data_IF_957326589537
#
_entry.id   IF_957326589537
#
_cell.length_a   1.000
_cell.length_b   1.000
_cell.length_c   1.000
_cell.angle_alpha   90.00
_cell.angle_beta   90.00
_cell.angle_gamma   90.00
#
_symmetry.space_group_name_H-M   'P 1'
#
loop_
_entity.id
_entity.type
_entity.pdbx_description
1 polymer ?
#
# COMPACT_ATOMS: atom_id res chain seq x y z
N UNK A 1 8.90 -13.61 17.57
CA UNK A 1 8.22 -14.30 17.44
C UNK A 1 6.70 -13.54 16.04
N UNK A 2 7.11 -14.21 15.20
CA UNK A 2 6.59 -13.42 13.94
C UNK A 2 4.72 -13.76 14.44
N UNK A 3 4.05 -12.89 13.99
CA UNK A 3 2.98 -12.62 13.50
C UNK A 3 2.15 -13.76 12.73
N UNK A 4 1.56 -14.54 12.72
CA UNK A 4 1.33 -15.23 11.25
C UNK A 4 -0.52 -14.29 11.33
N UNK A 5 -0.54 -13.66 10.29
CA UNK A 5 -1.94 -13.04 9.87
C UNK A 5 -2.95 -13.60 10.24
N UNK A 6 -3.81 -12.98 11.23
CA UNK A 6 -5.35 -14.00 11.35
C UNK A 6 -6.19 -13.36 10.24
N UNK A 7 -6.58 -15.05 9.81
CA UNK A 7 -7.77 -14.63 8.88
C UNK A 7 -9.39 -14.36 9.22
N UNK A 8 -9.65 -13.06 8.85
CA UNK A 8 -10.74 -12.79 9.36
C UNK A 8 -11.76 -13.89 8.52
N UNK A 9 -12.68 -14.72 9.50
CA UNK A 9 -13.98 -15.18 9.19
C UNK A 9 -15.26 -14.87 9.47
N UNK A 10 -16.12 -14.59 8.52
CA UNK A 10 -17.37 -14.18 8.58
C UNK A 10 -18.53 -14.45 7.94
N UNK A 11 -19.41 -14.45 7.77
CA UNK A 11 -20.62 -14.75 6.88
C UNK A 11 -20.44 -13.87 5.64
N UNK A 12 -20.06 -14.81 4.10
CA UNK A 12 -19.58 -14.14 3.29
C UNK A 12 -17.99 -13.34 3.15
N UNK A 13 -17.04 -13.79 4.11
CA UNK A 13 -15.97 -13.23 4.22
C UNK A 13 -15.11 -14.34 4.69
N UNK A 14 -14.11 -14.53 3.98
CA UNK A 14 -12.70 -14.91 4.14
C UNK A 14 -11.45 -14.30 3.80
N UNK A 15 -10.97 -13.79 4.75
CA UNK A 15 -9.89 -12.47 3.70
C UNK A 15 -8.98 -12.22 5.21
N UNK A 16 -7.29 -12.11 4.68
CA UNK A 16 -6.58 -11.30 5.80
C UNK A 16 -6.38 -9.82 5.08
N UNK A 17 -6.12 -8.64 6.01
CA UNK A 17 -6.04 -7.71 6.03
C UNK A 17 -4.52 -7.07 4.97
N UNK A 18 -5.00 -6.74 3.70
CA UNK A 18 -4.00 -6.49 2.98
C UNK A 18 -3.01 -4.94 2.87
N UNK A 19 -3.50 -4.46 3.82
CA UNK A 19 -2.45 -3.12 4.90
C UNK A 19 -1.29 -3.81 6.10
N UNK A 20 -2.01 -5.17 6.62
CA UNK A 20 -1.34 -5.94 7.65
C UNK A 20 0.04 -7.13 6.58
N UNK A 21 -0.29 -7.36 5.48
CA UNK A 21 0.80 -7.92 4.81
C UNK A 21 1.79 -6.84 4.44
N UNK A 22 1.36 -5.56 4.01
CA UNK A 22 2.18 -4.36 3.39
C UNK A 22 3.04 -3.86 5.02
N UNK A 23 2.43 -3.71 5.78
CA UNK A 23 2.96 -4.01 6.97
C UNK A 23 4.39 -5.12 7.51
N UNK A 24 4.12 -6.26 7.10
CA UNK A 24 5.14 -7.51 7.09
C UNK A 24 6.29 -7.17 6.08
N UNK A 25 5.90 -6.53 4.94
CA UNK A 25 7.06 -6.35 4.08
C UNK A 25 7.67 -4.55 4.48
N UNK A 26 7.09 -4.17 5.34
CA UNK A 26 8.14 -2.57 5.94
C UNK A 26 8.46 -3.13 6.82
N UNK A 27 8.18 -3.66 7.57
CA UNK A 27 9.06 -4.38 9.04
C UNK A 27 10.25 -5.16 8.33
N UNK A 28 10.69 -6.23 7.69
CA UNK A 28 11.41 -7.04 6.96
C UNK A 28 12.54 -6.02 6.11
N UNK A 29 11.97 -5.32 5.19
CA UNK A 29 12.93 -4.32 4.21
C UNK A 29 13.07 -3.12 4.99
N UNK A 30 12.92 -2.57 5.77
CA UNK A 30 12.99 -1.32 6.49
C UNK A 30 13.94 -0.67 6.71
N UNK A 31 14.93 0.35 5.92
CA UNK A 31 15.97 1.24 6.41
C UNK A 31 15.23 2.66 7.12
N UNK A 32 16.16 3.40 7.94
CA UNK A 32 15.68 4.41 8.24
C UNK A 32 14.86 5.65 7.50
N UNK A 33 15.47 5.49 6.08
CA UNK A 33 15.10 5.89 4.81
C UNK A 33 13.53 6.34 4.46
N UNK A 34 13.29 4.62 4.74
CA UNK A 34 12.03 4.51 3.80
C UNK A 34 10.52 5.76 4.79
N UNK A 35 10.78 6.06 5.70
CA UNK A 35 10.18 6.80 6.68
C UNK A 35 10.15 8.24 6.03
N UNK A 36 11.07 8.43 5.58
CA UNK A 36 10.84 9.64 4.94
C UNK A 36 10.38 10.07 3.69
N UNK A 37 11.26 8.88 2.42
CA UNK A 37 10.06 9.01 1.41
C UNK A 37 8.60 8.54 1.90
N UNK A 38 8.18 7.88 2.68
CA UNK A 38 6.69 7.81 3.45
C UNK A 38 5.97 9.64 3.45
N UNK A 39 6.25 9.79 4.23
CA UNK A 39 6.20 10.79 4.80
C UNK A 39 6.35 12.22 3.91
N UNK A 40 6.87 12.20 2.76
CA UNK A 40 7.15 12.44 1.67
C UNK A 40 5.56 12.85 0.62
N UNK A 41 5.71 11.47 0.46
CA UNK A 41 4.56 10.94 -0.14
C UNK A 41 2.91 11.16 0.45
N UNK A 42 2.80 11.28 1.79
CA UNK A 42 1.96 11.69 2.52
C UNK A 42 2.03 13.41 2.23
N UNK A 43 2.47 14.09 2.06
CA UNK A 43 2.25 15.49 2.01
C UNK A 43 2.37 15.77 1.09
N UNK A 44 2.62 15.17 -0.20
CA UNK A 44 2.20 14.90 -1.50
C UNK A 44 0.76 15.06 -2.05
N UNK A 45 0.47 14.39 -1.25
CA UNK A 45 -1.47 13.74 -1.50
C UNK A 45 -2.02 14.18 -0.85
N UNK A 46 -1.89 15.00 0.37
CA UNK A 46 -2.75 15.75 0.95
C UNK A 46 -3.95 16.84 0.49
N UNK A 47 -3.50 17.01 -1.21
CA UNK A 47 -4.08 17.63 -2.51
C UNK A 47 -4.99 19.05 -2.10
N UNK A 48 -4.32 19.53 -0.66
CA UNK A 48 -4.76 20.90 -0.38
C UNK A 48 -4.53 22.38 -1.03
N UNK A 49 -2.42 21.92 -1.10
CA UNK A 49 -1.72 23.03 -1.28
C UNK A 49 -1.15 22.64 -2.18
N UNK A 50 -0.45 23.72 -2.83
CA UNK A 50 0.61 23.57 -4.07
C UNK A 50 1.95 22.30 -3.40
N UNK A 51 2.52 21.70 -3.96
CA UNK A 51 3.53 20.56 -3.29
C UNK A 51 4.48 20.43 -5.02
N UNK A 52 5.44 21.55 -4.08
CA UNK A 52 6.73 21.69 -4.95
C UNK A 52 7.77 20.73 -4.48
N UNK A 53 8.68 19.91 -5.45
CA UNK A 53 10.15 19.24 -5.57
C UNK A 53 11.21 19.96 -5.79
N UNK A 54 12.20 20.38 -4.56
CA UNK A 54 13.31 20.86 -4.71
C UNK A 54 14.32 20.25 -4.21
N UNK A 55 15.64 20.64 -4.64
CA UNK A 55 16.81 20.34 -4.20
C UNK A 55 16.66 20.52 -2.86
N UNK A 56 17.52 19.57 -2.36
CA UNK A 56 17.37 19.61 -0.05
C UNK A 56 17.97 20.61 0.00
N UNK A 57 19.13 21.73 -0.35
CA UNK A 57 19.84 22.49 0.13
C UNK A 57 19.44 24.23 -0.88
N UNK A 58 18.42 24.19 -1.60
CA UNK A 58 17.75 25.19 -2.05
C UNK A 58 17.23 25.94 -1.15
N UNK A 59 17.71 27.05 -1.29
CA UNK A 59 17.39 28.08 -0.23
C UNK A 59 16.54 28.91 -1.38
N UNK A 60 14.64 28.78 -0.76
CA UNK A 60 13.78 28.85 -1.19
C UNK A 60 12.81 30.62 -0.71
N UNK A 61 13.13 31.78 -1.57
CA UNK A 61 13.18 33.00 -1.06
C UNK A 61 11.15 33.01 -1.56
N UNK A 62 11.02 34.16 -0.69
CA UNK A 62 9.05 34.16 -0.38
C UNK A 62 8.78 34.21 -2.04
N UNK A 63 9.70 35.24 -2.84
CA UNK A 63 9.26 35.51 -4.56
C UNK A 63 9.71 34.97 -5.40
N UNK A 64 10.10 33.88 -5.38
CA UNK A 64 10.16 32.50 -6.09
C UNK A 64 8.85 31.31 -6.34
N UNK A 65 8.09 31.21 -5.22
CA UNK A 65 6.93 30.70 -5.05
C UNK A 65 5.85 31.91 -5.63
N UNK A 66 6.17 33.10 -5.58
CA UNK A 66 4.81 33.83 -6.21
C UNK A 66 4.60 33.33 -7.50
N UNK A 67 3.03 33.11 -7.87
CA UNK A 67 2.28 31.64 -8.90
C UNK A 67 2.24 33.36 -9.90
N UNK A 68 2.68 34.95 -10.01
CA UNK A 68 2.56 35.30 -11.29
C UNK A 68 3.78 35.44 -11.40
N UNK A 69 5.41 34.84 -10.92
CA UNK A 69 6.53 35.12 -11.15
C UNK A 69 6.59 34.65 -12.79
N UNK A 70 7.17 35.44 -13.97
CA UNK A 70 6.89 35.25 -14.92
C UNK A 70 8.68 34.75 -15.59
N UNK A 71 9.78 35.06 -14.44
CA UNK A 71 10.92 34.44 -14.80
C UNK A 71 11.00 32.89 -13.64
N UNK A 72 9.83 32.25 -13.43
CA UNK A 72 9.52 30.93 -13.23
C UNK A 72 10.70 30.00 -12.74
N UNK A 73 10.70 30.22 -11.41
CA UNK A 73 11.69 28.87 -10.75
C UNK A 73 10.67 27.56 -11.50
N UNK A 74 11.39 26.93 -12.06
CA UNK A 74 10.93 25.48 -12.76
C UNK A 74 10.58 24.57 -12.07
N UNK A 75 9.67 24.74 -11.00
CA UNK A 75 9.78 23.98 -9.37
C UNK A 75 8.63 22.74 -10.10
N UNK A 76 9.10 21.62 -10.40
CA UNK A 76 7.93 20.29 -10.42
C UNK A 76 7.22 20.57 -9.51
N UNK A 77 5.79 20.79 -9.85
CA UNK A 77 4.42 20.89 -8.83
C UNK A 77 3.91 19.40 -8.84
N UNK A 78 4.44 18.67 -7.84
CA UNK A 78 4.26 16.72 -7.63
C UNK A 78 3.21 16.67 -7.10
N UNK A 79 1.67 17.83 -6.28
CA UNK A 79 1.21 17.45 -5.56
C UNK A 79 -0.08 16.61 -6.18
N UNK A 80 -0.71 15.37 -5.48
CA UNK A 80 -2.00 15.58 -6.35
C UNK A 80 -2.67 14.39 -5.44
N UNK A 81 -4.08 14.23 -5.44
CA UNK A 81 -4.90 13.40 -3.82
C UNK A 81 -4.50 12.39 -4.42
N UNK A 82 -4.11 11.59 -5.74
CA UNK A 82 -3.70 10.08 -5.71
C UNK A 82 -2.13 9.75 -5.71
N UNK A 83 -1.95 9.13 -5.19
CA UNK A 83 -0.32 8.65 -5.15
C UNK A 83 0.34 8.23 -6.44
N UNK A 84 -0.38 7.50 -7.27
CA UNK A 84 0.22 7.21 -8.66
C UNK A 84 0.41 8.54 -9.59
N UNK A 85 -0.34 9.63 -9.38
CA UNK A 85 -0.14 10.49 -9.97
C UNK A 85 1.18 11.69 -9.50
N UNK A 86 1.13 11.54 -8.23
CA UNK A 86 2.43 12.07 -7.52
C UNK A 86 3.74 11.62 -7.66
N UNK A 87 3.34 9.47 -7.79
CA UNK A 87 4.38 9.25 -8.12
C UNK A 87 5.38 9.54 -9.57
N UNK A 88 4.18 9.51 -11.06
CA UNK A 88 4.36 9.96 -11.63
C UNK A 88 4.94 11.50 -12.19
N UNK A 89 4.72 12.40 -11.34
CA UNK A 89 5.09 13.76 -11.18
C UNK A 89 6.30 13.57 -10.49
N UNK A 90 6.80 12.90 -10.12
CA UNK A 90 7.87 12.54 -9.23
C UNK A 90 9.19 11.96 -10.53
N UNK A 91 8.35 11.17 -11.55
CA UNK A 91 9.07 10.48 -12.33
C UNK A 91 9.57 11.35 -13.87
N UNK A 92 8.17 12.01 -13.95
CA UNK A 92 8.27 13.18 -15.24
C UNK A 92 9.28 14.23 -14.75
N UNK A 93 9.58 14.46 -13.50
CA UNK A 93 10.81 15.74 -13.08
C UNK A 93 12.47 15.04 -12.86
N UNK A 94 12.19 13.99 -13.17
CA UNK A 94 13.25 12.78 -13.32
C UNK A 94 13.67 12.61 -11.68
N UNK A 95 13.11 12.69 -11.03
CA UNK A 95 13.81 12.35 -9.07
C UNK A 95 13.71 11.37 -9.02
N UNK A 96 12.42 10.22 -9.64
CA UNK A 96 12.51 9.01 -9.41
C UNK A 96 12.12 8.54 -10.57
N UNK A 97 12.59 6.97 -10.51
CA UNK A 97 12.31 5.69 -11.32
C UNK A 97 10.80 4.96 -10.90
N UNK A 98 10.21 4.31 -11.26
CA UNK A 98 9.15 3.50 -11.04
C UNK A 98 8.80 2.26 -11.60
N UNK A 99 8.81 1.15 -10.77
CA UNK A 99 8.44 -0.21 -11.49
C UNK A 99 7.37 -0.98 -10.59
N UNK A 100 6.60 -1.43 -11.20
CA UNK A 100 5.21 -2.04 -10.27
C UNK A 100 6.28 -3.58 -10.49
N UNK A 101 5.79 -3.84 -9.06
CA UNK A 101 6.76 -5.35 -8.39
C UNK A 101 5.79 -6.55 -8.48
N UNK A 102 4.73 -5.89 -8.00
CA UNK A 102 3.41 -7.03 -7.63
C UNK A 102 2.01 -6.12 -7.63
N UNK A 103 0.89 -6.77 -8.47
CA UNK A 103 -0.33 -6.06 -8.35
C UNK A 103 -1.60 -7.30 -8.48
N UNK A 104 -1.97 -7.31 -7.29
CA UNK A 104 -3.39 -8.25 -6.82
C UNK A 104 -4.36 -7.78 -6.95
N UNK A 105 -5.91 -8.30 -7.15
CA UNK A 105 -7.16 -7.66 -6.84
C UNK A 105 -7.60 -8.89 -6.14
N UNK A 106 -8.46 -7.93 -5.28
CA UNK A 106 -8.98 -9.02 -4.04
C UNK A 106 -9.94 -10.00 -4.70
N UNK A 107 -10.31 -10.07 -6.27
CA UNK A 107 -10.95 -11.39 -6.91
C UNK A 107 -10.26 -12.37 -6.94
N UNK A 108 -9.02 -12.58 -6.83
CA UNK A 108 -7.76 -13.42 -6.90
C UNK A 108 -7.18 -14.18 -6.13
N UNK A 109 -7.28 -13.49 -4.94
CA UNK A 109 -7.05 -13.56 -3.84
C UNK A 109 -7.51 -13.79 -2.34
N UNK A 110 -7.59 -14.01 -1.15
CA UNK A 110 -8.09 -13.78 -0.08
C UNK A 110 -7.72 -13.08 1.31
N UNK A 111 -7.19 -11.22 0.20
CA UNK A 111 -7.02 -10.25 0.22
C UNK A 111 -8.45 -9.28 0.66
N UNK A 112 -8.81 -8.83 2.03
CA UNK A 112 -9.48 -7.36 2.19
C UNK A 112 -10.22 -6.78 0.90
N UNK A 113 -8.84 -5.82 0.40
CA UNK A 113 -9.10 -4.70 -0.66
C UNK A 113 -7.61 -5.54 -1.89
N UNK A 114 -7.44 -4.66 -3.06
CA UNK A 114 -6.31 -5.33 -3.65
C UNK A 114 -4.75 -4.33 -2.99
N UNK A 115 -4.13 -4.97 -3.69
CA UNK A 115 -2.75 -4.52 -3.18
C UNK A 115 -1.71 -4.19 -4.61
N UNK A 116 -0.62 -3.00 -4.25
CA UNK A 116 0.08 -3.20 -5.09
C UNK A 116 1.12 -2.54 -4.48
N UNK A 117 2.96 -3.40 -5.01
CA UNK A 117 3.86 -2.80 -4.60
C UNK A 117 4.54 -2.25 -5.54
N UNK A 118 5.38 -1.37 -5.92
CA UNK A 118 5.72 -0.52 -6.33
C UNK A 118 7.18 -0.30 -5.83
N UNK A 119 8.19 -0.63 -6.69
CA UNK A 119 9.59 -0.12 -6.87
C UNK A 119 9.77 1.02 -7.36
N UNK A 120 10.70 2.25 -6.26
CA UNK A 120 10.72 3.54 -6.25
C UNK A 120 11.99 3.06 -6.26
N UNK A 121 13.18 4.14 -7.43
CA UNK A 121 14.49 3.99 -7.41
C UNK A 121 14.50 5.82 -7.22
N UNK A 122 14.76 6.79 -6.11
CA UNK A 122 15.10 7.74 -5.61
C UNK A 122 16.84 8.13 -6.76
N UNK A 123 16.38 8.75 -7.54
CA UNK A 123 17.62 8.87 -8.36
C UNK A 123 18.01 10.43 -8.27
N UNK A 124 17.46 11.20 -7.96
CA UNK A 124 18.50 12.23 -6.96
C UNK A 124 17.83 12.98 -5.62
N UNK A 125 18.24 13.33 -4.63
CA UNK A 125 17.90 13.53 -3.51
C UNK A 125 17.06 14.74 -3.70
N UNK A 126 15.94 14.90 -2.90
CA UNK A 126 15.36 15.89 -2.91
C UNK A 126 14.48 15.68 -1.49
N UNK A 127 13.58 17.25 -1.77
CA UNK A 127 12.64 17.55 -0.36
C UNK A 127 11.50 18.44 -0.95
N UNK A 128 9.98 18.24 -0.63
CA UNK A 128 8.76 18.68 -1.10
C UNK A 128 8.79 20.05 0.21
N UNK A 129 8.29 21.12 -0.57
CA UNK A 129 7.91 21.87 -0.01
C UNK A 129 6.19 22.59 -0.42
N UNK A 130 5.54 22.57 0.80
CA UNK A 130 3.92 22.94 0.53
C UNK A 130 3.96 24.40 0.53
N UNK A 131 3.15 24.74 -0.30
CA UNK A 131 3.00 26.13 -0.65
C UNK A 131 0.98 26.40 -0.42
N UNK A 132 1.10 27.65 0.55
CA UNK A 132 -0.69 27.19 0.45
C UNK A 132 -0.64 28.63 -0.32
N UNK A 133 -1.67 28.89 -0.98
CA UNK A 133 -2.28 30.03 -1.36
C UNK A 133 -3.17 30.73 -1.13
N UNK A 134 -3.58 31.55 -0.77
CA UNK A 134 -5.10 32.37 -0.52
C UNK A 134 -5.22 33.67 -1.55
N UNK A 135 -6.30 34.16 -1.59
CA UNK A 135 -6.99 35.54 -1.99
C UNK A 135 -7.56 36.18 -0.86
N UNK A 136 -6.95 37.66 -0.82
CA UNK A 136 -7.72 38.21 0.10
C UNK A 136 -9.22 39.12 -0.78
N UNK A 137 -9.74 39.64 0.42
CA UNK A 137 -11.33 39.77 0.29
C UNK A 137 -11.04 41.09 -1.10
N UNK A 138 -11.44 40.51 -1.97
CA UNK A 138 -11.55 41.51 -3.44
C UNK A 138 -10.93 40.90 -4.49
N UNK A 139 -9.72 40.32 -4.08
CA UNK A 139 -8.83 39.61 -5.33
C UNK A 139 -9.93 37.99 -5.37
N UNK A 140 -10.84 37.86 -5.20
CA UNK A 140 -11.26 36.78 -5.94
C UNK A 140 -11.37 36.78 -7.82
N UNK A 141 -11.30 37.76 -8.24
CA UNK A 141 -11.42 38.00 -9.40
C UNK A 141 -10.00 37.66 -10.15
N UNK A 142 -9.10 37.36 -9.18
CA UNK A 142 -7.43 37.70 -10.25
C UNK A 142 -7.54 36.27 -10.43
N UNK A 143 -7.11 35.71 -11.25
CA UNK A 143 -6.94 34.40 -11.77
C UNK A 143 -5.41 33.56 -10.90
N UNK A 144 -4.66 34.55 -10.23
CA UNK A 144 -3.86 33.88 -9.18
C UNK A 144 -3.76 34.80 -8.04
N UNK A 145 -3.44 33.70 -7.03
CA UNK A 145 -3.52 34.26 -5.15
C UNK A 145 -2.52 35.28 -5.00
N UNK A 146 -3.08 36.28 -4.48
CA UNK A 146 -2.45 37.48 -4.12
C UNK A 146 -1.27 37.68 -2.63
N UNK A 147 -1.77 36.51 -2.20
CA UNK A 147 -0.66 35.60 -0.65
C UNK A 147 -0.66 34.58 -1.07
N UNK A 148 0.30 34.06 -0.24
CA UNK A 148 1.08 32.80 -0.29
C UNK A 148 2.45 32.08 0.88
N UNK A 149 2.42 31.52 1.39
CA UNK A 149 3.17 31.38 2.54
C UNK A 149 3.80 29.99 2.33
N UNK A 150 4.99 29.65 2.30
CA UNK A 150 5.76 27.99 2.60
C UNK A 150 5.56 27.68 3.89
N UNK A 151 4.16 26.78 3.77
CA UNK A 151 3.73 26.00 4.77
C UNK A 151 4.52 24.57 5.28
N UNK A 152 5.20 24.35 4.76
CA UNK A 152 5.76 22.57 5.03
C UNK A 152 7.22 22.26 4.63
N UNK A 153 8.22 22.30 4.84
CA UNK A 153 9.03 21.30 4.38
C UNK A 153 9.76 20.22 4.64
N UNK A 154 9.19 18.72 4.11
CA UNK A 154 9.81 17.70 4.15
C UNK A 154 11.38 17.61 4.52
N UNK A 155 11.06 16.20 5.62
CA UNK A 155 12.85 15.66 5.63
C UNK A 155 13.26 15.99 4.12
N UNK A 156 14.56 15.42 3.89
CA UNK A 156 15.92 14.76 2.80
C UNK A 156 14.98 13.38 2.29
N UNK A 157 14.50 13.17 1.32
CA UNK A 157 14.20 11.86 0.71
C UNK A 157 16.07 11.44 0.01
N UNK A 158 16.66 10.72 0.49
CA UNK A 158 18.02 10.44 -0.07
C UNK A 158 17.57 9.53 -1.43
N UNK A 159 18.84 9.46 -1.89
CA UNK A 159 18.62 8.58 -3.48
C UNK A 159 19.14 7.38 -2.67
N UNK A 160 18.04 6.58 -3.54
CA UNK A 160 18.64 4.74 -2.92
C UNK A 160 17.23 4.24 -3.57
N UNK A 161 16.91 2.86 -2.88
CA UNK A 161 15.69 1.87 -3.23
C UNK A 161 14.66 2.23 -2.54
N UNK A 162 13.38 1.55 -2.76
CA UNK A 162 12.18 2.00 -1.90
C UNK A 162 11.40 0.89 -2.24
N UNK A 163 10.61 0.24 -1.54
CA UNK A 163 9.59 -0.45 -2.18
C UNK A 163 8.43 0.55 -1.55
N UNK A 164 6.94 0.82 -2.00
CA UNK A 164 6.19 1.34 -1.86
C UNK A 164 5.02 0.63 -1.99
N UNK A 165 3.99 0.19 -0.81
CA UNK A 165 2.91 -0.80 -0.70
C UNK A 165 1.25 0.34 -0.45
N UNK A 166 0.54 -0.08 -1.39
CA UNK A 166 -0.68 0.38 -2.00
C UNK A 166 -1.62 -0.72 -1.57
N UNK A 167 -3.15 0.19 -0.95
CA UNK A 167 -4.11 -1.02 -1.40
C UNK A 167 -5.31 -0.50 -1.22
N UNK A 168 -6.28 -1.09 -1.96
CA UNK A 168 -7.77 -0.44 -2.35
C UNK A 168 -7.98 -1.44 -3.22
N UNK A 169 -9.05 -1.11 -3.88
CA UNK A 169 -9.58 -1.52 -5.14
C UNK A 169 -9.54 -0.59 -6.54
N UNK A 170 -9.97 1.12 -6.42
CA UNK A 170 -10.14 2.16 -6.88
C UNK A 170 -9.49 3.43 -6.99
N UNK A 171 -9.36 3.10 -5.63
CA UNK A 171 -8.31 4.48 -5.43
C UNK A 171 -7.08 3.94 -4.40
N UNK A 172 -6.10 3.82 -4.49
CA UNK A 172 -5.09 3.04 -4.14
C UNK A 172 -4.61 4.05 -2.57
N UNK A 173 -4.67 3.93 -1.63
CA UNK A 173 -4.00 4.56 -0.40
C UNK A 173 -2.95 3.99 -0.25
N UNK A 174 -1.98 4.70 0.20
CA UNK A 174 -0.49 4.79 0.91
C UNK A 174 -0.62 3.37 2.14
N UNK A 175 -0.32 2.46 2.17
CA UNK A 175 -0.43 1.68 3.86
C UNK A 175 1.21 1.38 3.99
N UNK A 176 2.07 1.43 3.49
CA UNK A 176 3.77 1.42 3.75
C UNK A 176 4.64 2.10 2.47
N UNK A 177 5.95 2.33 3.41
CA UNK A 177 7.30 2.08 2.37
C UNK A 177 8.12 1.87 3.36
N UNK A 178 9.03 0.84 2.60
CA UNK A 178 10.50 0.44 2.88
C UNK A 178 11.71 1.24 1.87
N UNK A 179 12.45 1.32 3.11
CA UNK A 179 13.75 1.71 2.18
C UNK A 179 14.70 0.63 2.16
N UNK A 180 15.22 0.23 0.96
CA UNK A 180 15.63 -0.75 0.32
C UNK A 180 17.42 -0.49 0.17
N UNK A 181 18.50 -1.54 0.58
CA UNK A 181 19.75 -1.36 0.18
C UNK A 181 19.83 -1.64 -1.23
N UNK A 182 19.05 -2.39 -1.58
CA UNK A 182 19.03 -2.47 -3.27
C UNK A 182 17.89 -3.40 -3.71
N UNK A 183 17.16 -3.11 -5.10
CA UNK A 183 16.54 -4.12 -5.72
C UNK A 183 16.85 -5.03 -6.88
N UNK A 184 16.31 -6.02 -6.37
CA UNK A 184 16.71 -7.10 -7.55
C UNK A 184 15.36 -7.68 -8.49
N UNK A 185 15.59 -8.20 -9.34
CA UNK A 185 14.51 -8.96 -10.05
C UNK A 185 13.81 -10.02 -9.16
N UNK A 186 14.48 -10.76 -8.71
CA UNK A 186 13.82 -11.35 -7.22
C UNK A 186 12.96 -11.26 -6.25
N UNK A 187 13.10 -9.61 -6.19
CA UNK A 187 11.84 -8.98 -5.48
C UNK A 187 10.60 -9.58 -5.41
N UNK A 188 10.09 -9.81 -6.21
CA UNK A 188 8.72 -10.59 -6.65
C UNK A 188 8.74 -12.00 -5.41
N UNK A 189 9.59 -12.46 -5.67
CA UNK A 189 9.65 -13.81 -5.26
C UNK A 189 9.92 -13.92 -3.68
N UNK A 190 11.04 -12.80 -3.49
CA UNK A 190 10.96 -12.31 -1.89
C UNK A 190 10.19 -11.55 -1.11
N UNK A 191 9.10 -11.42 -1.96
CA UNK A 191 7.53 -10.90 -1.30
C UNK A 191 6.77 -12.35 -0.71
N UNK A 192 6.89 -12.97 -1.91
CA UNK A 192 6.33 -14.61 -1.01
C UNK A 192 6.81 -15.19 -0.58
N UNK A 193 8.11 -15.20 -0.80
CA UNK A 193 8.89 -16.30 0.69
C UNK A 193 8.69 -15.25 2.43
N UNK A 194 8.30 -13.75 2.47
CA UNK A 194 7.62 -13.48 3.56
C UNK A 194 6.47 -14.30 4.43
N UNK A 195 6.79 -15.11 5.56
CA UNK A 195 5.28 -15.69 6.14
C UNK A 195 4.68 -14.88 6.47
N UNK A 196 3.22 -14.99 5.31
CA UNK A 196 2.20 -14.45 5.49
C UNK A 196 1.94 -13.33 4.96
N UNK A 197 2.66 -13.24 3.79
CA UNK A 197 2.46 -12.35 2.92
C UNK A 197 1.95 -12.98 1.57
N UNK A 198 2.37 -14.14 1.42
CA UNK A 198 1.41 -14.89 0.47
C UNK A 198 -0.47 -15.18 1.00
N UNK A 199 -1.35 -14.56 -0.16
CA UNK A 199 -2.48 -14.47 -0.05
C UNK A 199 -3.42 -15.32 -0.62
N UNK A 200 -2.79 -16.11 -1.83
CA UNK A 200 -3.51 -16.86 -2.84
C UNK A 200 -3.62 -18.12 -2.51
N UNK A 201 -3.52 -18.67 -1.15
CA UNK A 201 -3.59 -19.86 -0.72
C UNK A 201 -4.24 -20.06 0.72
N UNK A 202 -5.44 -21.16 0.96
CA UNK A 202 -5.84 -20.97 1.94
C UNK A 202 -6.48 -23.09 2.32
N UNK A 203 -6.05 -22.73 3.86
CA UNK A 203 -6.09 -24.17 4.14
C UNK A 203 -6.51 -24.00 5.46
N UNK A 204 -7.66 -25.33 5.26
CA UNK A 204 -8.73 -25.36 6.22
C UNK A 204 -8.53 -26.96 6.57
N UNK A 205 -8.81 -26.67 8.28
CA UNK A 205 -8.47 -27.84 9.14
C UNK A 205 -9.50 -28.38 10.30
N UNK A 206 -10.26 -29.14 10.22
CA UNK A 206 -11.12 -29.42 11.12
C UNK A 206 -10.43 -29.92 12.71
N UNK A 207 -11.00 -29.76 13.91
CA UNK A 207 -9.91 -30.01 14.54
C UNK A 207 -10.49 -31.62 15.61
N UNK A 208 -11.54 -31.75 15.12
CA UNK A 208 -12.20 -33.14 16.20
C UNK A 208 -12.00 -34.35 15.08
N UNK A 209 -12.16 -34.12 13.68
CA UNK A 209 -11.85 -35.16 12.83
C UNK A 209 -10.71 -35.35 12.14
N UNK A 210 -9.60 -34.46 12.03
CA UNK A 210 -8.53 -34.13 11.62
C UNK A 210 -8.22 -34.03 9.94
N UNK A 211 -10.10 -33.73 8.82
CA UNK A 211 -10.02 -33.88 7.52
C UNK A 211 -9.54 -32.11 7.34
N UNK A 212 -8.87 -31.91 6.30
CA UNK A 212 -8.43 -31.20 5.69
C UNK A 212 -8.81 -30.69 4.25
N UNK A 213 -8.54 -29.40 4.33
CA UNK A 213 -9.07 -28.93 2.81
C UNK A 213 -7.99 -27.55 2.34
N UNK A 214 -7.96 -27.59 1.02
CA UNK A 214 -7.12 -26.46 0.30
C UNK A 214 -8.04 -25.59 -0.85
N UNK A 215 -8.28 -24.20 -0.56
CA UNK A 215 -8.29 -23.53 -1.32
C UNK A 215 -7.59 -22.60 -2.48
N UNK A 216 -7.34 -21.96 -3.58
CA UNK A 216 -6.34 -21.34 -4.08
C UNK A 216 -6.84 -20.40 -5.09
N UNK A 217 -6.93 -19.08 -4.94
CA UNK A 217 -6.68 -18.18 -6.10
C UNK A 217 -8.13 -17.46 -5.27
N UNK A 218 -8.13 -16.96 -4.28
CA UNK A 218 -9.20 -16.99 -3.52
C UNK A 218 -10.96 -17.67 -3.79
N UNK A 219 -10.30 -18.80 -4.13
CA UNK A 219 -11.10 -19.66 -4.36
C UNK A 219 -12.40 -19.92 -2.88
N UNK A 220 -13.48 -19.83 -3.28
CA UNK A 220 -14.56 -20.48 -1.95
C UNK A 220 -14.97 -21.84 -2.18
N UNK A 221 -14.35 -22.45 -2.85
CA UNK A 221 -14.51 -24.04 -3.19
C UNK A 221 -13.37 -24.72 -2.67
N UNK A 222 -13.39 -25.27 -1.35
CA UNK A 222 -12.95 -26.19 -0.91
C UNK A 222 -12.43 -27.83 -1.03
N UNK A 223 -11.36 -28.34 -1.44
CA UNK A 223 -10.89 -29.35 -2.55
C UNK A 223 -9.87 -30.20 -1.07
N UNK A 224 -10.71 -31.49 -0.84
CA UNK A 224 -10.23 -32.64 0.44
C UNK A 224 -8.78 -32.78 -0.10
N UNK A 225 -7.46 -32.47 1.29
CA UNK A 225 -6.22 -32.41 0.78
C UNK A 225 -5.84 -33.95 1.69
N UNK A 226 -5.48 -34.83 0.56
CA UNK A 226 -5.30 -36.06 0.93
C UNK A 226 -6.24 -36.90 1.93
N UNK A 227 -7.44 -36.70 2.01
CA UNK A 227 -8.47 -37.34 2.88
C UNK A 227 -9.74 -37.26 2.30
N UNK A 228 -10.42 -38.32 3.01
CA UNK A 228 -11.88 -39.02 2.04
C UNK A 228 -13.15 -37.92 2.82
N UNK A 229 -12.57 -36.88 2.75
CA UNK A 229 -13.63 -35.91 3.10
C UNK A 229 -14.37 -35.08 1.51
N UNK A 230 -15.89 -35.06 1.75
CA UNK A 230 -16.09 -34.42 0.43
C UNK A 230 -15.72 -32.85 0.56
N UNK A 231 -15.75 -32.58 -0.64
CA UNK A 231 -15.07 -31.07 -1.06
C UNK A 231 -16.55 -30.16 -1.13
N UNK A 232 -16.63 -28.70 -0.37
CA UNK A 232 -17.65 -27.99 0.18
C UNK A 232 -17.09 -26.50 -1.12
N UNK A 233 -18.23 -25.50 -0.40
CA UNK A 233 -18.33 -24.53 -0.49
C UNK A 233 -18.22 -23.90 0.62
N UNK A 234 -17.58 -22.18 0.81
CA UNK A 234 -17.21 -21.13 2.11
C UNK A 234 -18.60 -20.94 2.25
N UNK A 235 -19.75 -20.89 0.62
CA UNK A 235 -21.10 -19.97 0.95
C UNK A 235 -21.73 -20.75 1.69
N UNK A 236 -21.52 -22.31 1.79
CA UNK A 236 -22.79 -22.82 2.31
C UNK A 236 -21.98 -23.36 4.03
N UNK A 237 -21.32 -22.83 4.29
CA UNK A 237 -20.70 -22.85 5.91
C UNK A 237 -21.70 -22.78 6.93
N UNK A 238 -22.16 -23.57 7.34
CA UNK A 238 -22.78 -23.11 8.70
C UNK A 238 -22.32 -23.07 9.88
N UNK A 239 -22.81 -22.20 10.97
CA UNK A 239 -22.58 -22.55 12.68
C UNK A 239 -20.81 -21.40 12.66
N UNK A 240 -21.35 -20.36 12.06
CA UNK A 240 -20.26 -19.27 12.17
C UNK A 240 -19.95 -19.15 13.94
N UNK A 241 -18.86 -19.66 14.53
CA UNK A 241 -18.94 -19.17 15.81
C UNK A 241 -17.79 -18.25 16.19
N UNK A 242 -16.82 -18.49 17.95
CA UNK A 242 -16.06 -17.82 18.35
C UNK A 242 -14.76 -18.24 16.89
N UNK A 243 -13.57 -17.29 17.45
CA UNK A 243 -12.35 -17.56 17.07
C UNK A 243 -12.37 -17.42 15.25
N UNK A 244 -13.31 -17.20 14.88
CA UNK A 244 -13.18 -17.13 13.18
C UNK A 244 -13.11 -18.54 12.73
N UNK A 245 -14.33 -19.04 13.01
CA UNK A 245 -14.33 -20.68 12.52
C UNK A 245 -15.77 -21.14 12.71
N UNK A 246 -16.01 -21.78 11.21
CA UNK A 246 -17.22 -22.58 10.90
C UNK A 246 -17.42 -24.28 11.43
N UNK A 247 -18.78 -24.71 11.10
CA UNK A 247 -19.03 -25.63 12.09
C UNK A 247 -18.27 -27.14 10.91
N UNK A 248 -17.69 -27.93 11.10
CA UNK A 248 -17.30 -28.85 10.17
C UNK A 248 -18.03 -29.78 9.18
N UNK A 249 -18.34 -29.41 7.65
CA UNK A 249 -18.64 -30.00 7.05
C UNK A 249 -18.84 -31.59 6.41
N UNK A 250 -18.09 -32.26 7.72
CA UNK A 250 -17.60 -33.42 7.33
C UNK A 250 -17.85 -34.85 8.78
N UNK A 251 -17.36 -34.03 9.89
CA UNK A 251 -18.11 -34.55 11.00
C UNK A 251 -19.33 -33.87 11.42
N UNK A 252 -19.73 -32.65 11.79
CA UNK A 252 -21.30 -31.74 11.56
C UNK A 252 -20.93 -31.95 13.43
N UNK A 253 -19.79 -32.09 13.93
CA UNK A 253 -19.21 -31.94 15.75
C UNK A 253 -18.13 -31.16 15.68
N UNK A 254 -17.02 -30.83 14.43
CA UNK A 254 -15.84 -30.25 15.05
C UNK A 254 -16.26 -28.36 14.06
N UNK A 255 -14.90 -27.84 14.41
CA UNK A 255 -14.72 -26.87 14.08
C UNK A 255 -13.93 -26.79 13.62
N UNK A 256 -13.71 -25.99 11.92
CA UNK A 256 -12.45 -25.81 11.21
C UNK A 256 -12.23 -24.40 11.32
N UNK A 257 -10.76 -24.38 11.61
CA UNK A 257 -10.36 -23.32 11.16
C UNK A 257 -9.51 -22.90 10.09
N UNK A 258 -9.24 -21.75 9.84
CA UNK A 258 -8.27 -21.41 8.14
C UNK A 258 -7.38 -20.46 8.40
N UNK A 259 -6.31 -20.99 7.64
CA UNK A 259 -4.90 -20.21 7.64
C UNK A 259 -4.41 -19.57 6.43
N UNK A 260 -4.42 -18.39 5.80
CA UNK A 260 -4.31 -17.98 4.56
C UNK A 260 -2.44 -17.76 4.66
N UNK A 261 -2.14 -18.22 3.42
CA UNK A 261 -0.77 -18.25 2.91
C UNK A 261 -0.71 -18.02 1.53
#
# INVERSE_FOLDING_TARGET
MMATLEACVSKYSLTVDASETIDLMVQNADNPWGRRLRDALIQATSGRDACFAVSPYAALSHAEMDPRASDGLDLPDVGDASLCRVLSNLEAAGLIATRTVLHEAPSENYLTDGRIVTAVEVMRPFVLVTVRHSWSSGAWRSMYADRWEIAERSYIVPAGWYLVGEVGEHCYDLAGVAGMDGISDDTFCWLYDLEGFDASHCMAECDSCGSRWTADGGSWRFEPDWCDAPAWSFDDAEDFGPNETVGCPSCGTGRVYFQIS
#
